data_IF_000394515934
#
_entry.id   IF_000394515934
#
_cell.length_a   1.000
_cell.length_b   1.000
_cell.length_c   1.000
_cell.angle_alpha   90.00
_cell.angle_beta   90.00
_cell.angle_gamma   90.00
#
_symmetry.space_group_name_H-M   'P 1'
#
loop_
_entity.id
_entity.type
_entity.pdbx_description
1 polymer ?
#
# COMPACT_ATOMS: atom_id res chain seq x y z
N UNK A 1 13.55 30.48 -28.82
CA UNK A 1 13.27 30.28 -28.11
C UNK A 1 11.59 30.18 -27.74
N UNK A 2 11.20 29.04 -26.51
CA UNK A 2 10.01 28.70 -26.93
C UNK A 2 9.81 27.21 -27.23
N UNK A 3 10.27 26.00 -26.27
CA UNK A 3 10.03 24.75 -25.73
C UNK A 3 8.98 24.47 -25.39
N UNK A 4 7.53 24.21 -25.81
CA UNK A 4 6.37 23.80 -24.83
C UNK A 4 7.06 23.26 -24.06
N UNK A 5 6.71 23.14 -22.40
CA UNK A 5 7.06 22.06 -21.36
C UNK A 5 6.22 20.98 -21.45
N UNK A 6 4.72 21.21 -22.17
CA UNK A 6 3.74 20.47 -22.18
C UNK A 6 3.67 19.13 -23.11
N UNK A 7 4.37 18.96 -23.69
CA UNK A 7 4.76 17.75 -24.30
C UNK A 7 5.20 16.27 -23.52
N UNK A 8 5.15 15.83 -22.48
CA UNK A 8 5.12 14.81 -22.26
C UNK A 8 4.09 13.56 -22.71
N UNK A 9 4.63 12.78 -23.61
CA UNK A 9 3.98 11.54 -23.82
C UNK A 9 2.81 11.22 -23.24
N UNK A 10 1.24 11.60 -23.59
CA UNK A 10 0.42 11.05 -22.93
C UNK A 10 0.74 9.54 -22.28
N UNK A 11 1.11 9.04 -21.39
CA UNK A 11 1.10 7.96 -20.98
C UNK A 11 -0.81 7.69 -20.76
N UNK A 12 -1.19 7.13 -21.72
CA UNK A 12 -2.52 6.43 -21.39
C UNK A 12 -2.45 5.97 -20.09
N UNK A 13 -2.41 6.59 -19.13
CA UNK A 13 -2.94 5.96 -17.92
C UNK A 13 -4.16 5.50 -18.15
N UNK A 14 -4.17 3.87 -18.11
CA UNK A 14 -5.68 3.54 -18.16
C UNK A 14 -6.50 4.09 -17.53
N UNK A 15 -8.24 4.52 -17.78
CA UNK A 15 -8.57 5.00 -17.27
C UNK A 15 -8.79 4.66 -15.76
N UNK A 16 -8.94 5.03 -15.01
CA UNK A 16 -7.84 4.92 -13.22
C UNK A 16 -9.48 4.13 -13.41
N UNK A 17 -8.84 2.47 -13.47
CA UNK A 17 -9.56 1.40 -12.49
C UNK A 17 -9.11 1.20 -11.79
N UNK A 18 -10.37 2.30 -10.26
CA UNK A 18 -9.83 1.56 -8.78
C UNK A 18 -9.87 0.33 -9.20
N UNK A 19 -8.50 -0.38 -9.16
CA UNK A 19 -8.14 -2.28 -8.67
C UNK A 19 -8.06 -2.13 -7.25
N UNK A 20 -8.69 -2.14 -6.55
CA UNK A 20 -9.06 -2.56 -5.09
C UNK A 20 -7.37 -3.35 -4.71
N UNK A 21 -6.72 -2.74 -3.96
CA UNK A 21 -5.78 -3.18 -3.60
C UNK A 21 -6.28 -4.42 -2.50
N UNK A 22 -5.67 -5.60 -2.33
CA UNK A 22 -5.74 -6.90 -1.08
C UNK A 22 -4.66 -6.67 -0.40
N UNK A 23 -4.66 -7.29 1.02
CA UNK A 23 -3.38 -7.33 1.10
C UNK A 23 -2.54 -8.35 1.27
N UNK A 24 -2.74 -9.40 0.05
CA UNK A 24 -2.03 -10.28 -0.59
C UNK A 24 -1.42 -9.39 -1.42
N UNK A 25 -1.48 -8.22 -2.20
CA UNK A 25 -1.07 -7.25 -2.72
C UNK A 25 0.74 -6.87 -2.65
N UNK A 26 0.46 -6.59 -0.75
CA UNK A 26 1.49 -6.05 -0.28
C UNK A 26 2.09 -6.68 0.45
N UNK A 27 1.30 -7.79 0.78
CA UNK A 27 2.39 -8.71 1.72
C UNK A 27 3.25 -10.16 1.23
N UNK A 28 4.60 -9.97 1.55
CA UNK A 28 5.46 -11.40 1.31
C UNK A 28 4.70 -12.48 2.02
N UNK A 29 4.47 -13.81 1.65
CA UNK A 29 4.27 -14.84 2.42
C UNK A 29 4.91 -16.09 2.01
N UNK A 30 5.14 -16.65 3.50
CA UNK A 30 5.99 -17.93 3.23
C UNK A 30 5.39 -19.48 3.55
N UNK A 31 5.37 -20.46 2.92
CA UNK A 31 4.88 -21.70 3.65
C UNK A 31 5.81 -21.75 4.73
N UNK A 32 5.26 -23.05 5.49
CA UNK A 32 6.03 -23.44 6.51
C UNK A 32 7.40 -23.87 6.22
N UNK A 33 7.96 -24.55 4.91
CA UNK A 33 8.51 -25.43 4.28
C UNK A 33 9.61 -23.94 4.34
N UNK A 34 8.79 -23.03 3.48
CA UNK A 34 10.02 -22.35 3.06
C UNK A 34 10.49 -21.30 4.31
N UNK A 35 9.33 -21.14 5.03
CA UNK A 35 10.11 -20.16 6.88
C UNK A 35 11.20 -20.99 7.33
N UNK A 36 11.11 -22.96 6.90
CA UNK A 36 12.28 -22.77 7.90
C UNK A 36 13.76 -22.72 6.92
N UNK A 37 13.74 -22.64 5.80
CA UNK A 37 14.82 -22.38 5.06
C UNK A 37 15.33 -20.67 4.79
N UNK A 38 14.73 -19.68 5.78
CA UNK A 38 15.44 -18.61 5.96
C UNK A 38 15.69 -18.87 7.30
N UNK A 39 17.13 -17.51 7.10
CA UNK A 39 17.98 -17.39 7.83
C UNK A 39 17.00 -16.66 8.85
N UNK A 40 17.69 -16.48 10.41
CA UNK A 40 17.30 -16.02 11.32
C UNK A 40 17.34 -13.83 11.38
N UNK A 41 17.67 -13.27 9.93
CA UNK A 41 17.55 -12.14 9.66
C UNK A 41 16.71 -11.99 8.70
N UNK A 42 16.33 -12.92 7.55
CA UNK A 42 15.05 -13.30 7.09
C UNK A 42 13.91 -13.09 7.76
N UNK A 43 13.81 -14.03 8.92
CA UNK A 43 12.83 -14.08 9.84
C UNK A 43 12.38 -13.08 10.35
N UNK A 44 13.43 -12.05 10.72
CA UNK A 44 13.37 -10.66 11.42
C UNK A 44 12.81 -9.72 10.34
N UNK A 45 13.47 -10.08 9.51
CA UNK A 45 12.94 -8.82 8.40
C UNK A 45 11.14 -9.17 7.65
N UNK A 46 10.63 -10.41 7.73
CA UNK A 46 9.80 -10.34 7.48
C UNK A 46 8.35 -10.07 8.33
N UNK A 47 9.11 -10.20 9.66
CA UNK A 47 8.11 -9.56 11.27
C UNK A 47 7.85 -8.48 11.30
N UNK A 48 9.16 -7.32 10.85
CA UNK A 48 9.15 -6.08 10.15
C UNK A 48 7.64 -5.21 9.39
N UNK A 49 8.41 -6.14 8.26
CA UNK A 49 7.54 -5.57 6.98
C UNK A 49 6.35 -6.18 7.09
N UNK A 50 5.79 -6.88 8.10
CA UNK A 50 4.23 -7.31 8.26
C UNK A 50 3.82 -6.89 9.45
N UNK A 51 4.12 -6.30 9.98
CA UNK A 51 3.99 -5.71 11.25
C UNK A 51 4.07 -3.74 10.70
N UNK A 52 4.60 -3.55 9.81
CA UNK A 52 4.66 -2.40 9.45
C UNK A 52 3.60 -2.07 8.41
N UNK A 53 3.28 -3.07 7.64
CA UNK A 53 2.15 -3.47 6.76
C UNK A 53 0.91 -3.22 7.57
N UNK A 54 0.59 -4.19 8.28
CA UNK A 54 -0.71 -3.99 9.39
C UNK A 54 -0.72 -2.55 9.97
N UNK A 55 0.20 -1.70 10.69
CA UNK A 55 0.40 -0.18 11.03
C UNK A 55 -0.05 0.44 10.47
N UNK A 56 0.45 0.48 8.50
CA UNK A 56 0.15 1.37 7.43
C UNK A 56 -1.05 0.90 7.61
N UNK A 57 -1.96 -0.21 7.48
CA UNK A 57 -3.47 -0.53 7.21
C UNK A 57 -4.72 0.07 8.01
N UNK A 58 -4.39 0.10 9.75
CA UNK A 58 -4.77 0.24 10.58
C UNK A 58 -4.66 2.14 10.61
N UNK A 59 -3.54 2.71 10.12
CA UNK A 59 -3.21 4.16 9.88
C UNK A 59 -4.50 4.52 8.66
N UNK A 60 -4.51 3.67 7.68
CA UNK A 60 -5.39 4.25 6.41
C UNK A 60 -6.78 4.29 6.91
N UNK A 61 -7.42 2.80 7.64
CA UNK A 61 -8.44 2.35 8.03
C UNK A 61 -8.85 3.86 9.65
N UNK A 62 -8.30 4.27 10.29
CA UNK A 62 -8.20 5.23 11.04
C UNK A 62 -8.37 6.46 10.44
N UNK A 63 -7.85 7.02 9.25
CA UNK A 63 -7.92 8.09 8.14
C UNK A 63 -9.21 8.48 7.77
N UNK A 64 -9.85 7.24 7.28
CA UNK A 64 -11.27 7.32 6.36
C UNK A 64 -12.19 6.94 7.52
N UNK A 65 -11.88 6.57 8.70
CA UNK A 65 -12.71 6.87 9.66
C UNK A 65 -12.68 8.10 10.70
N UNK A 66 -12.12 8.78 10.24
CA UNK A 66 -12.13 9.85 11.37
C UNK A 66 -12.37 11.21 9.89
N UNK A 67 -12.49 11.04 8.64
CA UNK A 67 -12.89 11.74 7.56
C UNK A 67 -14.62 11.44 7.34
N UNK A 68 -14.62 10.24 7.32
CA UNK A 68 -16.17 9.78 7.69
C UNK A 68 -16.95 10.13 8.72
N UNK A 69 -16.39 10.45 9.63
CA UNK A 69 -17.03 11.15 11.21
C UNK A 69 -16.97 12.52 11.37
N UNK A 70 -16.24 13.22 10.43
CA UNK A 70 -16.10 14.57 10.33
C UNK A 70 -17.09 15.15 9.16
N UNK A 71 -17.54 14.20 7.89
CA UNK A 71 -18.22 14.69 7.29
C UNK A 71 -19.67 14.20 7.86
N UNK A 72 -20.10 13.46 8.64
CA UNK A 72 -21.56 13.35 9.02
C UNK A 72 -21.84 14.28 10.12
N UNK A 73 -21.20 14.73 10.79
CA UNK A 73 -21.08 15.86 11.62
C UNK A 73 -20.54 16.99 11.71
N UNK A 74 -20.91 17.68 10.48
CA UNK A 74 -20.28 18.87 10.37
C UNK A 74 -20.59 20.06 11.34
N UNK A 75 -19.66 20.84 12.07
CA UNK A 75 -19.52 21.46 12.97
C UNK A 75 -20.42 23.05 12.55
#
# INVERSE_FOLDING_TARGET
GGGNEDSWPRLHFPEASAESLTFGDVTVTFTPLEWIHLDADQQALYRDVVMENYGNLVSVGKDIFLLNSELRHPV
#
